data_IF_148501896228
#
_entry.id   IF_148501896228
#
_cell.length_a   1.000
_cell.length_b   1.000
_cell.length_c   1.000
_cell.angle_alpha   90.00
_cell.angle_beta   90.00
_cell.angle_gamma   90.00
#
_symmetry.space_group_name_H-M   'P 1'
#
loop_
_entity.id
_entity.type
_entity.pdbx_description
1 polymer ?
#
# COMPACT_ATOMS: atom_id res chain seq x y z
N UNK A 1 46.57 -9.90 0.15
CA UNK A 1 46.61 -8.35 -0.23
C UNK A 1 45.33 -7.94 -0.38
N UNK A 2 44.56 -7.13 0.43
CA UNK A 2 42.98 -6.83 0.33
C UNK A 2 43.08 -5.59 -0.56
N UNK A 3 42.48 -5.39 -1.65
CA UNK A 3 42.09 -3.97 -2.28
C UNK A 3 40.41 -4.16 -1.95
N UNK A 4 40.27 -3.06 -0.88
CA UNK A 4 39.23 -2.45 -0.86
C UNK A 4 38.96 -1.06 -1.25
N UNK A 5 38.53 -0.79 -2.72
CA UNK A 5 38.53 0.47 -2.91
C UNK A 5 36.54 1.03 -3.51
N UNK A 6 36.10 1.43 -2.30
CA UNK A 6 34.78 1.86 -2.67
C UNK A 6 35.14 3.07 -3.11
N UNK A 7 34.32 3.38 -4.66
CA UNK A 7 34.02 4.38 -5.40
C UNK A 7 32.78 5.11 -5.28
N UNK A 8 32.73 6.22 -4.70
CA UNK A 8 31.95 6.84 -4.26
C UNK A 8 31.10 8.15 -5.30
N UNK A 9 30.12 7.39 -5.32
CA UNK A 9 29.48 8.39 -6.91
C UNK A 9 28.43 8.89 -6.62
N UNK A 10 28.60 10.30 -6.52
CA UNK A 10 27.89 11.71 -5.96
C UNK A 10 27.29 12.12 -7.04
N UNK A 11 25.90 11.24 -7.37
CA UNK A 11 24.86 11.77 -8.12
C UNK A 11 24.19 13.49 -8.07
N UNK A 12 24.33 14.50 -7.90
CA UNK A 12 24.12 15.86 -7.59
C UNK A 12 23.05 15.56 -8.53
N UNK A 13 21.75 15.22 -8.15
CA UNK A 13 20.42 15.89 -8.94
C UNK A 13 19.83 16.97 -8.82
N UNK A 14 20.57 17.91 -9.82
CA UNK A 14 20.38 19.31 -9.91
C UNK A 14 18.63 18.95 -9.87
N UNK A 15 17.39 19.53 -9.23
CA UNK A 15 16.23 19.71 -9.38
C UNK A 15 15.63 20.76 -9.85
N UNK A 16 15.69 20.97 -10.91
CA UNK A 16 15.03 22.34 -12.07
C UNK A 16 13.71 23.24 -10.93
N UNK A 17 14.00 23.67 -9.82
CA UNK A 17 12.72 24.62 -9.28
C UNK A 17 12.61 25.36 -9.88
N UNK A 18 11.79 25.68 -10.93
CA UNK A 18 11.20 27.17 -11.11
C UNK A 18 9.97 27.45 -10.38
N UNK A 19 10.61 28.28 -9.42
CA UNK A 19 10.83 29.55 -9.75
C UNK A 19 9.99 30.45 -9.86
N UNK A 20 8.97 31.14 -8.65
CA UNK A 20 8.41 32.48 -8.59
C UNK A 20 8.94 32.74 -7.02
N UNK A 21 9.34 34.02 -6.91
CA UNK A 21 9.76 34.90 -5.67
C UNK A 21 8.78 35.32 -4.49
N UNK A 22 9.09 35.16 -3.24
CA UNK A 22 8.58 36.21 -2.52
C UNK A 22 9.22 36.17 -0.94
N UNK A 23 10.52 37.43 -1.19
CA UNK A 23 11.27 38.19 0.07
C UNK A 23 10.36 38.20 1.46
N UNK A 24 11.40 37.42 2.23
CA UNK A 24 11.13 38.16 3.64
C UNK A 24 12.14 37.21 4.70
N UNK A 25 13.75 37.03 4.66
CA UNK A 25 14.29 38.14 5.23
C UNK A 25 14.88 37.13 6.93
N UNK A 26 16.06 37.41 7.21
CA UNK A 26 16.65 37.17 8.71
C UNK A 26 17.09 36.03 9.15
N UNK A 27 17.86 35.44 8.92
CA UNK A 27 18.65 34.72 10.37
C UNK A 27 19.04 35.59 11.07
N UNK A 28 18.19 35.13 12.12
CA UNK A 28 19.72 35.61 13.77
C UNK A 28 20.18 34.07 14.14
N UNK A 29 21.63 33.76 13.79
CA UNK A 29 22.31 33.18 14.91
C UNK A 29 22.50 33.11 16.10
N UNK A 30 21.44 31.96 16.90
CA UNK A 30 22.36 32.10 18.18
C UNK A 30 22.86 30.85 18.65
N UNK A 31 24.05 30.57 18.67
CA UNK A 31 24.87 29.98 19.43
C UNK A 31 24.87 29.95 20.75
N UNK A 32 24.85 28.03 20.92
CA UNK A 32 25.32 27.59 22.19
C UNK A 32 23.69 26.71 22.91
N UNK A 33 24.04 25.61 22.26
CA UNK A 33 24.23 24.34 23.64
C UNK A 33 24.36 23.05 22.88
N UNK A 34 25.16 22.30 23.34
CA UNK A 34 25.52 20.66 23.39
C UNK A 34 24.29 19.83 23.99
N UNK A 35 23.40 20.00 23.16
CA UNK A 35 22.66 18.41 23.57
C UNK A 35 22.23 17.54 22.10
N UNK A 36 22.54 16.55 22.12
CA UNK A 36 22.02 15.39 20.71
C UNK A 36 20.61 15.67 20.74
N UNK A 37 20.30 16.25 19.71
CA UNK A 37 18.83 16.14 19.62
C UNK A 37 18.42 14.81 19.23
N UNK A 38 17.71 14.03 20.36
CA UNK A 38 17.45 12.83 20.13
C UNK A 38 16.65 12.68 18.60
N UNK A 39 17.21 11.60 18.16
CA UNK A 39 16.47 10.91 16.74
C UNK A 39 14.77 11.25 16.78
N UNK A 40 14.31 12.04 15.80
CA UNK A 40 12.57 11.96 15.69
C UNK A 40 12.28 10.83 16.23
N UNK A 41 11.63 11.09 17.35
CA UNK A 41 11.00 9.73 18.03
C UNK A 41 9.88 9.65 17.35
N UNK A 42 10.15 8.25 16.55
CA UNK A 42 9.10 8.23 15.75
C UNK A 42 7.77 8.05 16.18
N UNK A 43 7.05 8.71 15.45
CA UNK A 43 5.23 8.75 15.86
C UNK A 43 5.14 7.26 16.10
N UNK A 44 4.39 7.19 17.45
CA UNK A 44 4.00 5.85 17.08
C UNK A 44 2.99 5.46 15.95
N UNK A 45 3.15 4.65 15.18
CA UNK A 45 2.76 4.10 14.41
C UNK A 45 1.21 3.82 15.25
N UNK A 46 0.37 4.45 15.00
CA UNK A 46 -1.36 4.50 15.15
C UNK A 46 -1.72 3.29 14.39
N UNK A 47 -1.87 2.32 14.97
CA UNK A 47 -2.21 0.56 14.54
C UNK A 47 -3.86 1.04 14.00
N UNK A 48 -3.82 0.84 12.55
CA UNK A 48 -4.92 0.88 12.02
C UNK A 48 -5.76 -0.29 12.14
N UNK A 49 -6.75 -0.68 11.95
CA UNK A 49 -7.65 -1.90 12.33
C UNK A 49 -7.67 -2.74 10.99
N UNK A 50 -6.78 -3.78 11.11
CA UNK A 50 -6.68 -5.10 10.18
C UNK A 50 -8.07 -5.95 9.94
N UNK A 51 -8.38 -6.03 8.24
CA UNK A 51 -9.51 -6.97 8.27
C UNK A 51 -8.78 -8.04 7.65
N UNK A 52 -8.78 -9.15 7.67
CA UNK A 52 -7.96 -10.20 7.18
C UNK A 52 -9.20 -11.12 6.21
N UNK A 53 -8.66 -11.33 5.39
CA UNK A 53 -9.64 -12.29 4.04
C UNK A 53 -9.41 -13.21 3.17
N UNK A 54 -9.51 -13.63 3.05
CA UNK A 54 -9.11 -14.52 1.51
C UNK A 54 -9.94 -15.09 0.39
N UNK A 55 -10.26 -15.78 -0.55
CA UNK A 55 -11.41 -15.58 -1.59
C UNK A 55 -12.69 -16.46 -1.57
N UNK A 56 -12.26 -17.41 -0.01
CA UNK A 56 -13.30 -18.08 0.02
C UNK A 56 -13.92 -17.66 1.61
N UNK A 57 -13.49 -16.83 2.47
CA UNK A 57 -13.76 -15.84 3.80
C UNK A 57 -13.50 -14.42 3.53
N UNK A 58 -14.52 -13.61 2.98
CA UNK A 58 -14.64 -12.18 2.77
C UNK A 58 -15.86 -11.62 3.39
N UNK A 59 -16.46 -12.84 4.36
CA UNK A 59 -17.72 -12.20 4.82
C UNK A 59 -17.18 -11.14 6.08
N UNK A 60 -16.26 -10.39 6.72
CA UNK A 60 -15.28 -9.51 7.36
C UNK A 60 -15.90 -7.96 7.00
N UNK A 61 -15.44 -8.32 5.11
CA UNK A 61 -15.56 -7.47 4.30
C UNK A 61 -16.98 -6.91 3.91
N UNK A 62 -17.57 -7.76 3.42
CA UNK A 62 -18.82 -7.83 2.06
C UNK A 62 -19.95 -8.86 3.18
N UNK A 63 -21.24 -8.45 3.15
CA UNK A 63 -22.21 -9.55 2.93
C UNK A 63 -22.82 -9.30 1.93
N UNK A 64 -23.35 -10.73 1.65
CA UNK A 64 -24.25 -11.14 -0.16
C UNK A 64 -25.23 -11.29 0.31
N UNK A 65 -26.28 -9.82 -0.40
CA UNK A 65 -27.88 -9.83 -0.51
C UNK A 65 -28.36 -10.98 -1.38
N UNK A 66 -29.55 -11.48 -0.84
CA UNK A 66 -30.65 -12.48 -1.41
C UNK A 66 -30.64 -11.89 -3.36
N UNK A 67 -30.18 -10.80 -3.55
CA UNK A 67 -30.44 -10.65 -4.52
C UNK A 67 -29.07 -10.77 -5.66
N UNK A 68 -27.99 -11.73 -4.69
CA UNK A 68 -26.92 -11.89 -5.30
C UNK A 68 -25.68 -10.06 -5.21
N UNK A 69 -26.04 -9.44 -4.54
CA UNK A 69 -25.17 -7.87 -5.16
C UNK A 69 -24.19 -7.97 -3.61
N UNK A 70 -23.13 -7.42 -3.36
CA UNK A 70 -22.87 -7.47 -2.14
C UNK A 70 -22.29 -5.90 -1.63
N UNK A 71 -22.73 -5.59 -0.24
CA UNK A 71 -22.45 -4.40 0.69
C UNK A 71 -22.05 -4.51 1.40
N UNK A 72 -20.81 -3.69 1.93
CA UNK A 72 -19.76 -3.81 3.03
C UNK A 72 -21.03 -4.68 3.75
N UNK A 73 -19.60 -4.94 5.11
CA UNK A 73 -20.06 -6.05 6.14
C UNK A 73 -20.43 -5.06 7.44
N UNK A 74 -21.69 -5.63 8.47
CA UNK A 74 -21.46 -4.74 9.69
C UNK A 74 -20.57 -5.02 10.13
N UNK A 75 -19.49 -6.03 10.52
CA UNK A 75 -18.71 -5.64 10.86
C UNK A 75 -17.40 -4.41 10.26
N UNK A 76 -17.08 -4.19 9.09
CA UNK A 76 -16.55 -3.28 8.53
C UNK A 76 -17.26 -1.99 8.65
N UNK A 77 -18.46 -1.57 8.50
CA UNK A 77 -19.42 -0.41 8.99
C UNK A 77 -18.71 0.01 10.24
N UNK A 78 -19.00 -1.12 11.24
CA UNK A 78 -18.70 -0.79 12.96
C UNK A 78 -17.05 -0.64 12.85
N UNK A 79 -16.32 -0.84 12.30
CA UNK A 79 -14.88 -0.39 12.21
C UNK A 79 -14.64 0.89 11.10
N UNK A 80 -15.25 1.33 10.24
CA UNK A 80 -15.11 2.44 9.28
C UNK A 80 -15.32 3.01 9.81
N UNK A 81 -16.72 3.13 10.95
CA UNK A 81 -17.10 4.51 11.77
C UNK A 81 -16.03 4.81 12.83
N UNK A 82 -15.09 4.15 13.54
CA UNK A 82 -14.03 4.37 14.06
C UNK A 82 -13.60 5.52 13.37
N UNK A 83 -12.13 6.17 14.56
CA UNK A 83 -11.21 7.10 14.02
C UNK A 83 -9.98 6.42 13.51
N UNK A 84 -10.06 5.14 13.46
CA UNK A 84 -9.14 4.84 13.16
C UNK A 84 -9.00 3.74 11.51
N UNK A 85 -7.62 4.03 10.59
CA UNK A 85 -7.32 3.21 9.37
C UNK A 85 -7.77 2.37 9.31
N UNK A 86 -8.76 1.65 8.03
CA UNK A 86 -9.26 -0.09 8.29
C UNK A 86 -7.94 -0.54 6.93
N UNK A 87 -7.50 -1.36 7.70
CA UNK A 87 -6.40 -2.16 6.43
C UNK A 87 -7.11 -3.36 5.82
N UNK A 88 -7.64 -3.61 4.50
CA UNK A 88 -7.98 -4.47 4.25
C UNK A 88 -6.57 -5.58 3.45
N UNK A 89 -6.76 -6.71 4.73
CA UNK A 89 -5.29 -7.32 3.95
C UNK A 89 -5.95 -8.68 3.86
N UNK A 90 -5.21 -9.24 2.54
CA UNK A 90 -5.64 -10.35 1.69
C UNK A 90 -5.00 -11.48 2.36
N UNK A 91 -4.79 -12.75 2.91
CA UNK A 91 -4.54 -13.83 3.10
C UNK A 91 -4.70 -15.06 2.39
N UNK A 92 -3.97 -16.00 2.97
CA UNK A 92 -3.84 -17.36 1.82
C UNK A 92 -3.41 -17.31 0.33
N UNK A 93 -3.60 -17.75 -0.33
CA UNK A 93 -2.84 -18.07 -1.89
C UNK A 93 -3.89 -18.17 -3.03
N UNK A 94 -3.64 -16.51 -3.85
CA UNK A 94 -4.46 -16.33 -5.06
C UNK A 94 -3.26 -16.17 -6.07
N UNK A 95 -2.95 -17.73 -6.02
CA UNK A 95 -2.19 -18.06 -7.50
C UNK A 95 -3.03 -19.00 -7.90
N UNK A 96 -4.37 -19.64 -7.90
CA UNK A 96 -5.26 -20.47 -8.65
C UNK A 96 -6.44 -19.70 -9.47
N UNK A 97 -6.31 -17.96 -9.02
CA UNK A 97 -7.37 -17.39 -9.30
C UNK A 97 -7.43 -17.03 -10.83
N UNK A 98 -8.21 -16.94 -11.36
CA UNK A 98 -8.48 -16.73 -13.03
C UNK A 98 -8.22 -15.13 -13.06
N UNK A 99 -7.81 -14.60 -14.03
CA UNK A 99 -8.06 -13.02 -14.30
C UNK A 99 -9.40 -12.57 -14.48
N UNK A 100 -10.37 -13.28 -15.03
CA UNK A 100 -12.09 -12.63 -14.38
C UNK A 100 -12.11 -12.81 -13.15
N UNK A 101 -11.70 -13.75 -12.18
CA UNK A 101 -11.96 -13.79 -10.87
C UNK A 101 -11.62 -13.05 -10.36
N UNK A 102 -10.06 -12.64 -10.17
CA UNK A 102 -9.59 -11.05 -10.24
C UNK A 102 -10.27 -9.84 -10.70
N UNK A 103 -11.28 -10.13 -11.62
CA UNK A 103 -12.31 -8.36 -11.32
C UNK A 103 -13.14 -8.46 -10.98
N UNK A 104 -13.79 -9.85 -10.66
CA UNK A 104 -15.03 -9.66 -9.85
C UNK A 104 -14.68 -9.63 -8.31
N UNK A 105 -13.16 -10.02 -7.70
CA UNK A 105 -13.19 -9.80 -6.27
C UNK A 105 -13.10 -8.00 -6.48
N UNK A 106 -12.38 -7.72 -7.24
CA UNK A 106 -12.00 -6.16 -7.40
C UNK A 106 -14.04 -5.41 -7.44
N UNK A 107 -14.33 -5.57 -8.27
CA UNK A 107 -15.93 -5.29 -8.23
C UNK A 107 -16.78 -5.26 -7.83
N UNK A 108 -16.88 -6.62 -6.79
CA UNK A 108 -17.90 -6.91 -6.32
C UNK A 108 -17.84 -7.06 -5.07
N UNK A 109 -16.25 -7.53 -4.50
CA UNK A 109 -16.00 -7.11 -2.86
C UNK A 109 -15.38 -6.01 -2.30
N UNK A 110 -13.77 -5.81 -3.15
CA UNK A 110 -13.15 -4.53 -2.53
C UNK A 110 -14.16 -3.10 -3.19
N UNK A 111 -13.99 -2.88 -4.47
CA UNK A 111 -14.73 -1.28 -4.60
C UNK A 111 -15.88 -1.06 -3.76
N UNK A 112 -16.78 -1.96 -3.22
CA UNK A 112 -17.85 -1.68 -2.36
C UNK A 112 -17.25 -1.17 -1.07
N UNK A 113 -16.74 -2.05 -0.61
CA UNK A 113 -15.65 -1.82 0.53
C UNK A 113 -15.09 -0.77 0.74
N UNK A 114 -14.26 -0.12 -0.43
CA UNK A 114 -13.61 1.01 -0.27
C UNK A 114 -14.23 2.45 -0.26
N UNK A 115 -15.35 2.01 -1.26
CA UNK A 115 -16.40 3.23 -1.67
C UNK A 115 -17.14 3.55 -0.83
N UNK A 116 -17.30 2.64 0.63
CA UNK A 116 -17.67 2.76 1.85
C UNK A 116 -17.17 3.88 2.32
N UNK A 117 -16.18 4.00 2.40
CA UNK A 117 -15.39 5.21 3.51
C UNK A 117 -13.95 5.32 3.08
N UNK A 118 -13.22 6.26 2.67
CA UNK A 118 -12.34 7.17 2.91
C UNK A 118 -11.21 6.71 3.42
N UNK A 119 -11.67 5.47 4.63
CA UNK A 119 -10.57 4.98 5.61
C UNK A 119 -10.23 3.99 5.56
N UNK A 120 -10.96 3.29 5.13
CA UNK A 120 -10.73 1.70 3.98
C UNK A 120 -9.48 2.08 3.21
N UNK A 121 -8.61 0.88 3.49
CA UNK A 121 -7.41 1.09 2.19
C UNK A 121 -6.65 -0.42 2.14
N UNK A 122 -6.28 -0.75 1.08
CA UNK A 122 -5.42 -1.83 1.04
C UNK A 122 -4.34 -1.97 1.42
N UNK A 123 -3.59 -3.06 2.31
CA UNK A 123 -2.40 -3.44 2.50
C UNK A 123 -2.23 -5.20 2.39
N UNK A 124 -1.01 -5.36 1.81
CA UNK A 124 -0.65 -6.41 1.78
C UNK A 124 -0.21 -6.45 0.40
N UNK A 125 0.42 -7.93 -0.17
CA UNK A 125 0.38 -8.40 -1.10
C UNK A 125 -0.65 -9.66 -2.23
N UNK A 126 -1.14 -9.14 -3.25
CA UNK A 126 -1.79 -10.19 -3.86
C UNK A 126 -0.71 -11.28 -4.67
N UNK A 127 -0.55 -12.35 -4.59
CA UNK A 127 0.43 -13.37 -5.11
C UNK A 127 -0.43 -14.11 -6.13
N UNK A 128 -0.87 -13.19 -7.44
CA UNK A 128 -1.80 -14.13 -8.63
C UNK A 128 -0.46 -14.98 -9.57
N UNK A 129 -1.35 -15.73 -10.23
CA UNK A 129 -0.33 -16.75 -11.21
C UNK A 129 0.23 -15.79 -12.36
N UNK A 130 1.53 -16.31 -12.63
CA UNK A 130 2.64 -15.04 -13.88
C UNK A 130 1.78 -15.18 -14.78
N UNK A 131 1.48 -13.64 -15.17
CA UNK A 131 0.54 -12.71 -16.54
C UNK A 131 -0.46 -13.12 -16.24
N UNK A 132 -1.11 -12.79 -15.08
CA UNK A 132 -2.46 -12.86 -14.74
C UNK A 132 -3.08 -11.26 -14.77
N UNK A 133 -2.29 -10.62 -13.74
CA UNK A 133 -2.45 -9.63 -14.08
C UNK A 133 -2.02 -8.34 -15.15
N UNK A 134 -0.70 -8.79 -16.11
CA UNK A 134 -0.79 -8.36 -17.37
C UNK A 134 -1.90 -8.45 -18.12
N UNK A 135 -2.60 -9.05 -17.85
CA UNK A 135 -3.87 -9.11 -18.70
C UNK A 135 -5.27 -8.55 -18.41
N UNK A 136 -5.26 -8.08 -17.22
CA UNK A 136 -6.15 -7.05 -16.51
C UNK A 136 -5.33 -5.60 -15.61
N UNK A 137 -5.02 -4.63 -16.54
CA UNK A 137 -4.33 -3.95 -16.13
C UNK A 137 -4.77 -2.81 -15.77
N UNK A 138 -5.84 -2.94 -16.06
CA UNK A 138 -6.76 -1.47 -15.13
C UNK A 138 -7.19 -2.14 -13.70
N UNK A 139 -7.48 -3.32 -13.34
CA UNK A 139 -7.37 -3.87 -12.16
C UNK A 139 -6.49 -4.01 -11.50
N UNK A 140 -5.58 -4.27 -11.61
CA UNK A 140 -4.06 -4.72 -11.27
C UNK A 140 -3.54 -2.91 -10.93
N UNK A 141 -4.01 -1.85 -11.60
CA UNK A 141 -3.27 -0.76 -11.18
C UNK A 141 -4.37 0.06 -10.16
N UNK A 142 -5.53 -0.63 -10.22
CA UNK A 142 -6.43 0.00 -9.31
C UNK A 142 -6.02 -1.34 -7.80
N UNK A 143 -5.81 -2.34 -7.88
CA UNK A 143 -5.30 -2.20 -6.19
C UNK A 143 -4.11 -1.70 -5.81
N UNK A 144 -3.09 -1.11 -6.58
CA UNK A 144 -1.68 -0.76 -6.26
C UNK A 144 -2.19 0.86 -5.72
N UNK A 145 -2.78 1.59 -6.63
CA UNK A 145 -3.47 2.82 -5.80
C UNK A 145 -4.27 2.95 -5.08
N UNK A 146 -4.66 2.04 -4.70
CA UNK A 146 -6.04 1.46 -3.11
C UNK A 146 -4.50 0.71 -2.29
N UNK A 147 -3.32 0.79 -2.07
CA UNK A 147 -2.52 0.38 -1.29
C UNK A 147 -1.90 -0.90 -1.19
N UNK A 148 -2.65 -1.91 -2.25
CA UNK A 148 -1.57 -3.44 -2.45
C UNK A 148 -0.69 -3.16 -2.82
N UNK A 149 0.01 -4.30 -2.85
CA UNK A 149 1.20 -4.80 -3.79
C UNK A 149 0.57 -6.07 -4.58
N UNK A 150 1.00 -6.26 -5.88
CA UNK A 150 0.84 -7.38 -6.91
C UNK A 150 2.37 -8.04 -6.86
N UNK A 151 1.71 -9.44 -6.81
CA UNK A 151 3.29 -10.25 -7.37
C UNK A 151 4.60 -10.21 -6.65
N UNK A 152 4.69 -9.28 -5.75
CA UNK A 152 5.83 -8.56 -5.17
C UNK A 152 7.06 -9.77 -4.65
N UNK A 153 6.61 -11.11 -4.68
CA UNK A 153 7.43 -12.00 -4.03
C UNK A 153 7.84 -12.60 -5.50
N UNK A 154 6.92 -12.99 -6.72
CA UNK A 154 7.73 -13.38 -7.76
C UNK A 154 8.48 -12.31 -8.28
N UNK A 155 8.05 -11.47 -8.14
CA UNK A 155 9.48 -9.67 -8.78
C UNK A 155 10.93 -10.25 -7.99
N UNK A 156 11.26 -10.79 -6.84
CA UNK A 156 12.19 -10.78 -6.06
C UNK A 156 12.96 -12.45 -6.63
N UNK A 157 12.13 -12.95 -7.04
CA UNK A 157 12.57 -14.63 -7.67
C UNK A 157 13.40 -14.50 -9.07
N UNK A 158 13.03 -13.45 -10.09
CA UNK A 158 13.33 -12.97 -11.16
C UNK A 158 15.23 -12.21 -10.45
N UNK A 159 14.70 -11.25 -10.09
CA UNK A 159 15.92 -10.70 -9.43
C UNK A 159 17.27 -11.51 -8.76
N UNK A 160 16.76 -12.76 -8.32
CA UNK A 160 17.75 -13.69 -7.74
C UNK A 160 18.57 -13.85 -8.72
N UNK A 161 17.57 -14.59 -9.93
CA UNK A 161 18.21 -15.09 -11.46
C UNK A 161 18.76 -14.63 -12.24
N UNK A 162 19.24 -13.55 -12.02
CA UNK A 162 19.79 -12.57 -12.83
C UNK A 162 21.22 -12.03 -12.51
N UNK A 163 21.81 -12.55 -11.30
CA UNK A 163 23.07 -12.35 -10.45
C UNK A 163 24.11 -13.39 -10.74
#
# INVERSE_FOLDING_TARGET
>A
MHFVKNIPYKIKRLVPVLGLAGAATMMPGCDKSDEPIAPPIEQPKTRGIELYFDYYDYENIVSQNQDGTYTPSEILKTYANQKDTVYLIPTGTWLFITPDEIKEIRQKILQPAIDYSPKIRGRGDFDFSTGFPSMIPEDSLWFVEHGWTVNKRLNQIYKSHQR
#
